data_IF_215200817010
#
_entry.id   IF_215200817010
#
_cell.length_a   1.000
_cell.length_b   1.000
_cell.length_c   1.000
_cell.angle_alpha   90.00
_cell.angle_beta   90.00
_cell.angle_gamma   90.00
#
_symmetry.space_group_name_H-M   'P 1'
#
loop_
_entity.id
_entity.type
_entity.pdbx_description
1 polymer ?
#
# COMPACT_ATOMS: atom_id res chain seq x y z
N UNK A 1 4.04 -20.50 3.87
CA UNK A 1 3.34 -19.81 2.79
C UNK A 1 2.31 -20.33 2.47
N UNK A 2 1.49 -19.08 2.44
CA UNK A 2 -0.11 -19.42 1.92
C UNK A 2 -0.55 -20.26 0.61
N UNK A 3 -1.33 -20.71 0.56
CA UNK A 3 -1.58 -21.15 -0.43
C UNK A 3 -1.61 -20.64 -2.09
N UNK A 4 -1.83 -19.56 -1.82
CA UNK A 4 -1.99 -18.38 -2.78
C UNK A 4 -0.82 -17.77 -3.02
N UNK A 5 -0.09 -17.97 -2.68
CA UNK A 5 1.11 -17.73 -2.77
C UNK A 5 1.76 -19.00 -3.70
N UNK A 6 1.37 -19.65 -3.37
CA UNK A 6 1.78 -21.11 -3.96
C UNK A 6 1.29 -21.04 -5.65
N UNK A 7 -0.13 -20.60 -5.33
CA UNK A 7 -1.04 -20.91 -6.49
C UNK A 7 -0.31 -20.06 -7.44
N UNK A 8 0.00 -18.85 -7.16
CA UNK A 8 0.54 -17.58 -7.68
C UNK A 8 2.18 -17.64 -8.38
N UNK A 9 3.10 -18.92 -7.58
CA UNK A 9 4.20 -18.93 -7.62
C UNK A 9 3.84 -20.17 -8.96
N UNK A 10 2.86 -20.52 -8.99
CA UNK A 10 2.98 -22.12 -9.80
C UNK A 10 2.10 -21.34 -11.22
N UNK A 11 1.34 -20.64 -10.99
CA UNK A 11 0.72 -19.83 -12.47
C UNK A 11 2.30 -19.94 -14.18
N UNK A 12 1.91 -20.85 -14.53
CA UNK A 12 2.62 -20.72 -16.05
C UNK A 12 2.01 -19.89 -17.11
N UNK A 13 3.38 -19.58 -18.14
CA UNK A 13 3.02 -18.40 -19.18
C UNK A 13 1.95 -19.60 -20.10
N UNK A 14 1.01 -18.80 -20.37
CA UNK A 14 -0.33 -19.32 -21.27
C UNK A 14 0.67 -19.98 -22.84
N UNK A 15 1.34 -19.46 -23.51
CA UNK A 15 2.52 -19.92 -24.48
C UNK A 15 3.27 -21.40 -24.14
N UNK A 16 3.28 -21.74 -22.95
CA UNK A 16 3.87 -22.92 -22.45
C UNK A 16 3.01 -24.02 -21.91
N UNK A 17 1.61 -23.49 -22.02
CA UNK A 17 0.79 -24.68 -21.41
C UNK A 17 0.40 -26.19 -22.35
N UNK A 18 0.67 -27.14 -21.65
CA UNK A 18 -0.24 -28.11 -22.63
C UNK A 18 -1.58 -28.18 -21.75
N UNK A 19 -2.36 -29.41 -22.57
CA UNK A 19 -3.73 -29.41 -21.35
C UNK A 19 -3.95 -29.86 -20.61
N UNK A 20 -2.66 -30.78 -19.73
CA UNK A 20 -2.68 -31.15 -18.53
C UNK A 20 -2.42 -29.77 -17.24
N UNK A 21 -1.53 -29.29 -17.96
CA UNK A 21 -1.04 -28.07 -17.21
C UNK A 21 -2.32 -26.92 -16.67
N UNK A 22 -3.47 -26.93 -18.38
CA UNK A 22 -4.35 -25.89 -17.53
C UNK A 22 -5.45 -26.53 -16.92
N UNK A 23 -5.71 -27.61 -16.86
CA UNK A 23 -6.27 -28.99 -16.16
C UNK A 23 -5.94 -28.65 -14.34
N UNK A 24 -4.58 -28.15 -14.43
CA UNK A 24 -4.00 -28.36 -12.82
C UNK A 24 -4.33 -26.44 -12.02
N UNK A 25 -3.64 -26.09 -13.61
CA UNK A 25 -4.06 -24.04 -12.93
C UNK A 25 -5.63 -23.90 -12.74
N UNK A 26 -6.15 -25.18 -13.28
CA UNK A 26 -7.87 -24.83 -12.64
C UNK A 26 -8.36 -25.29 -11.97
N UNK A 27 -8.05 -26.10 -11.65
CA UNK A 27 -8.11 -27.03 -10.65
C UNK A 27 -7.86 -26.66 -9.04
N UNK A 28 -6.36 -25.65 -9.19
CA UNK A 28 -5.58 -24.91 -7.95
C UNK A 28 -6.17 -23.41 -7.90
N UNK A 29 -7.03 -23.01 -9.24
CA UNK A 29 -7.67 -21.84 -8.88
C UNK A 29 -8.60 -22.39 -8.10
N UNK A 30 -10.06 -23.00 -8.36
CA UNK A 30 -11.18 -23.64 -8.03
C UNK A 30 -10.50 -23.76 -6.56
N UNK A 31 -9.35 -24.18 -5.95
CA UNK A 31 -9.56 -24.57 -4.72
C UNK A 31 -9.00 -22.88 -3.88
N UNK A 32 -7.95 -22.47 -4.30
CA UNK A 32 -7.79 -21.32 -4.08
C UNK A 32 -9.26 -20.58 -3.36
N UNK A 33 -10.11 -20.20 -4.34
CA UNK A 33 -11.37 -19.65 -4.12
C UNK A 33 -12.66 -20.52 -3.41
N UNK A 34 -12.02 -21.37 -3.23
CA UNK A 34 -12.67 -22.12 -2.06
C UNK A 34 -12.46 -21.82 -0.72
N UNK A 35 -11.15 -22.38 -0.68
CA UNK A 35 -10.62 -21.37 0.76
C UNK A 35 -11.01 -19.70 1.11
N UNK A 36 -10.60 -19.04 0.03
CA UNK A 36 -11.05 -17.81 0.25
C UNK A 36 -12.56 -17.46 0.47
N UNK A 37 -13.59 -18.39 0.07
CA UNK A 37 -15.08 -18.36 0.51
C UNK A 37 -14.89 -18.88 2.08
N UNK A 38 -13.99 -19.62 2.32
CA UNK A 38 -14.16 -20.22 3.76
C UNK A 38 -13.76 -20.21 4.67
N UNK A 39 -12.33 -19.37 4.76
CA UNK A 39 -12.13 -18.22 5.83
C UNK A 39 -13.02 -17.44 6.36
N UNK A 40 -13.63 -16.14 5.88
CA UNK A 40 -14.86 -15.62 6.32
C UNK A 40 -15.45 -16.47 7.17
N UNK A 41 -16.55 -17.57 7.09
CA UNK A 41 -17.14 -18.25 7.43
C UNK A 41 -16.90 -18.86 8.74
N UNK A 42 -15.36 -19.26 8.83
CA UNK A 42 -14.84 -20.07 9.56
C UNK A 42 -14.61 -18.71 11.03
N UNK A 43 -14.17 -17.66 10.49
CA UNK A 43 -13.67 -16.74 11.18
C UNK A 43 -15.64 -16.55 11.59
N UNK A 44 -16.85 -16.29 11.30
CA UNK A 44 -18.12 -15.97 11.71
C UNK A 44 -18.33 -17.19 12.24
N UNK A 45 -18.28 -18.90 12.46
CA UNK A 45 -18.35 -19.71 13.75
C UNK A 45 -17.49 -19.63 14.34
N UNK A 46 -16.09 -19.27 14.22
CA UNK A 46 -15.40 -18.85 15.66
C UNK A 46 -15.55 -17.44 16.42
N UNK A 47 -16.74 -17.05 15.78
CA UNK A 47 -16.74 -15.86 16.69
C UNK A 47 -15.59 -14.93 17.25
N UNK A 48 -14.90 -14.78 15.58
CA UNK A 48 -14.14 -13.52 15.79
C UNK A 48 -13.79 -12.48 16.70
N UNK A 49 -15.07 -11.77 16.61
CA UNK A 49 -15.20 -10.59 16.84
C UNK A 49 -14.87 -10.47 18.43
N UNK A 50 -15.16 -11.55 19.43
CA UNK A 50 -14.47 -12.16 20.86
C UNK A 50 -13.15 -12.23 20.85
N UNK A 51 -12.12 -11.84 19.60
CA UNK A 51 -11.13 -12.18 19.35
C UNK A 51 -10.66 -13.36 20.01
N UNK A 52 -9.48 -14.35 19.99
CA UNK A 52 -9.14 -15.42 20.38
C UNK A 52 -7.65 -15.83 19.75
N UNK A 53 -7.18 -17.04 20.11
CA UNK A 53 -5.74 -17.81 19.32
C UNK A 53 -6.02 -17.26 17.62
N UNK A 54 -5.05 -17.23 16.82
CA UNK A 54 -4.92 -16.36 15.40
C UNK A 54 -5.94 -15.90 14.66
N UNK A 55 -7.09 -15.38 15.70
CA UNK A 55 -7.63 -14.53 15.30
C UNK A 55 -7.16 -13.48 14.39
N UNK A 56 -6.08 -12.16 14.36
CA UNK A 56 -5.77 -11.59 14.11
C UNK A 56 -4.31 -11.83 12.63
N UNK A 57 -3.82 -13.25 12.89
CA UNK A 57 -3.05 -14.09 12.23
C UNK A 57 -3.45 -14.62 10.85
N UNK A 58 -4.84 -14.84 11.18
CA UNK A 58 -6.47 -15.24 10.22
C UNK A 58 -6.98 -13.98 9.33
N UNK A 59 -6.94 -13.04 9.55
CA UNK A 59 -7.62 -11.94 9.43
C UNK A 59 -6.32 -11.10 8.67
N UNK A 60 -4.79 -10.98 8.94
CA UNK A 60 -4.17 -10.56 8.47
C UNK A 60 -3.51 -11.69 7.32
N UNK A 61 -3.90 -12.51 7.08
CA UNK A 61 -3.38 -13.71 5.89
C UNK A 61 -4.29 -13.26 4.80
N UNK A 62 -5.89 -13.27 5.73
CA UNK A 62 -6.64 -13.31 4.54
C UNK A 62 -6.80 -11.74 3.81
N UNK A 63 -6.40 -10.62 4.57
CA UNK A 63 -6.08 -9.32 3.86
C UNK A 63 -5.19 -9.65 2.89
N UNK A 64 -4.02 -10.11 3.12
CA UNK A 64 -2.63 -10.00 2.44
C UNK A 64 -3.29 -11.19 1.36
N UNK A 65 -3.87 -12.15 1.06
CA UNK A 65 -4.53 -12.93 -0.10
C UNK A 65 -5.16 -12.24 -0.78
N UNK A 66 -5.98 -10.92 -0.50
CA UNK A 66 -7.06 -9.91 -1.25
C UNK A 66 -6.21 -9.50 -1.71
N UNK A 67 -5.20 -8.90 -1.35
CA UNK A 67 -4.57 -7.76 -2.00
C UNK A 67 -4.04 -8.45 -2.82
N UNK A 68 -3.17 -9.49 -3.03
CA UNK A 68 -1.99 -9.99 -3.58
C UNK A 68 -3.25 -10.70 -5.25
N UNK A 69 -4.24 -11.20 -5.05
CA UNK A 69 -5.35 -11.16 -5.92
C UNK A 69 -6.19 -10.55 -6.42
N UNK A 70 -6.47 -9.33 -5.84
CA UNK A 70 -6.81 -7.92 -6.71
C UNK A 70 -5.98 -7.41 -7.47
N UNK A 71 -6.46 -6.99 -8.76
CA UNK A 71 -5.78 -6.52 -10.03
C UNK A 71 -5.85 -4.52 -9.77
N UNK A 72 -6.90 -4.28 -9.12
CA UNK A 72 -7.01 -2.97 -8.89
C UNK A 72 -6.97 -2.64 -6.95
N UNK A 73 -6.81 -1.46 -6.92
CA UNK A 73 -7.61 -0.89 -4.88
C UNK A 73 -9.05 -1.24 -5.07
N UNK A 74 -9.16 -2.29 -3.85
CA UNK A 74 -10.53 -2.21 -3.17
C UNK A 74 -11.09 -2.02 -2.08
N UNK A 75 -11.77 -0.71 -1.55
CA UNK A 75 -12.15 -0.21 -0.43
C UNK A 75 -12.76 -1.16 0.72
N UNK A 76 -12.96 -2.16 0.09
CA UNK A 76 -13.91 -3.76 1.18
C UNK A 76 -12.75 -4.13 1.56
N UNK A 77 -11.15 -4.07 1.47
CA UNK A 77 -9.86 -4.45 2.07
C UNK A 77 -9.56 -3.70 2.77
N UNK A 78 -10.07 -1.82 2.50
CA UNK A 78 -9.64 -0.98 3.99
C UNK A 78 -10.38 -1.29 5.19
N UNK A 79 -11.67 -1.49 4.64
CA UNK A 79 -12.60 -1.55 5.46
C UNK A 79 -12.73 -2.73 6.31
N UNK A 80 -12.34 -3.53 5.78
CA UNK A 80 -11.92 -5.19 6.26
C UNK A 80 -10.31 -4.93 7.45
N UNK A 81 -9.34 -4.32 7.00
CA UNK A 81 -8.36 -3.79 7.96
C UNK A 81 -8.75 -2.96 9.37
N UNK A 82 -9.93 -2.03 8.83
CA UNK A 82 -10.12 -1.21 10.01
C UNK A 82 -10.79 -2.19 11.08
N UNK A 83 -11.33 -3.04 10.64
CA UNK A 83 -12.27 -4.12 11.36
C UNK A 83 -11.19 -4.72 12.58
N UNK A 84 -10.04 -4.94 11.37
CA UNK A 84 -8.50 -6.01 12.25
C UNK A 84 -8.08 -4.69 13.21
N UNK A 85 -8.04 -4.07 12.83
CA UNK A 85 -7.63 -3.12 13.69
C UNK A 85 -7.87 -2.71 14.98
N UNK A 86 -9.40 -2.03 14.69
CA UNK A 86 -10.47 -2.14 15.83
C UNK A 86 -10.37 -3.69 16.85
N UNK A 87 -10.01 -4.83 16.21
CA UNK A 87 -9.83 -6.19 16.88
C UNK A 87 -8.42 -5.82 17.72
N UNK A 88 -7.43 -5.67 16.95
CA UNK A 88 -6.56 -5.99 17.35
C UNK A 88 -6.17 -4.81 19.06
N UNK A 89 -6.97 -3.90 18.99
CA UNK A 89 -6.92 -2.56 19.69
C UNK A 89 -7.62 -3.39 21.18
N UNK A 90 -8.52 -4.09 20.46
CA UNK A 90 -9.92 -4.78 21.56
C UNK A 90 -8.88 -6.11 22.56
N UNK A 91 -8.01 -6.33 21.38
CA UNK A 91 -6.73 -7.48 22.30
C UNK A 91 -6.13 -7.04 22.81
N UNK A 92 -5.78 -5.23 23.01
CA UNK A 92 -4.45 -5.33 23.61
C UNK A 92 -2.90 -5.23 22.83
N UNK A 93 -3.07 -5.07 21.63
CA UNK A 93 -1.68 -5.50 20.90
C UNK A 93 -1.00 -4.53 20.81
N UNK A 94 -1.67 -3.19 20.99
CA UNK A 94 -1.06 -1.02 20.86
C UNK A 94 -0.08 -1.44 22.03
N UNK A 95 -0.43 -2.31 22.99
CA UNK A 95 0.67 -2.03 24.34
C UNK A 95 1.87 -3.23 24.30
N UNK A 96 2.64 -2.75 24.61
CA UNK A 96 3.86 -3.92 24.95
C UNK A 96 3.69 -4.94 25.78
N UNK A 97 3.99 -5.97 25.42
CA UNK A 97 4.20 -7.28 26.67
C UNK A 97 4.44 -7.13 27.67
N UNK A 98 5.92 -6.01 28.02
CA UNK A 98 6.36 -6.27 29.20
C UNK A 98 4.91 -5.26 30.49
N UNK A 99 3.73 -5.00 29.88
CA UNK A 99 3.07 -4.19 30.81
C UNK A 99 1.67 -5.42 31.47
N UNK A 100 2.38 -6.80 30.39
CA UNK A 100 1.25 -7.85 30.97
C UNK A 100 2.10 -8.79 31.81
N UNK A 101 1.23 -9.39 32.96
CA UNK A 101 2.02 -10.63 33.23
C UNK A 101 1.51 -11.47 32.95
N UNK A 102 2.21 -12.90 32.84
CA UNK A 102 2.00 -14.28 32.37
C UNK A 102 2.51 -14.44 30.92
N UNK A 103 2.59 -13.67 30.30
CA UNK A 103 3.32 -13.42 29.05
C UNK A 103 4.47 -14.41 28.80
N UNK A 104 4.87 -15.25 28.27
CA UNK A 104 5.89 -15.71 27.54
C UNK A 104 6.98 -14.99 27.24
N UNK A 105 8.11 -15.35 26.66
CA UNK A 105 9.05 -14.40 26.23
C UNK A 105 8.99 -14.76 24.78
N UNK A 106 8.24 -16.22 24.39
CA UNK A 106 7.76 -15.79 22.71
C UNK A 106 6.72 -15.45 22.54
N UNK A 107 5.84 -15.45 23.19
CA UNK A 107 4.30 -14.60 23.02
C UNK A 107 4.30 -13.62 22.94
N UNK A 108 5.14 -12.83 23.97
CA UNK A 108 5.28 -11.60 23.97
C UNK A 108 6.19 -10.83 22.57
N UNK A 109 6.95 -11.51 21.55
CA UNK A 109 7.57 -11.58 20.68
C UNK A 109 6.63 -11.60 19.77
N UNK A 110 5.58 -12.19 19.71
CA UNK A 110 4.86 -12.67 18.24
C UNK A 110 4.06 -11.63 18.63
N UNK A 111 3.43 -11.08 19.46
CA UNK A 111 2.51 -9.86 19.83
C UNK A 111 3.16 -8.90 19.23
N UNK A 112 4.40 -8.63 19.44
CA UNK A 112 5.12 -7.24 18.54
C UNK A 112 5.40 -7.40 17.00
N UNK A 113 5.69 -8.70 16.71
CA UNK A 113 5.44 -9.24 15.12
C UNK A 113 4.03 -9.07 14.68
N UNK A 114 3.28 -9.03 14.91
CA UNK A 114 2.07 -9.18 14.61
C UNK A 114 1.29 -7.67 14.76
N UNK A 115 1.81 -6.73 15.75
CA UNK A 115 1.61 -5.48 15.68
C UNK A 115 1.95 -4.47 14.77
N UNK A 116 3.33 -5.10 14.63
CA UNK A 116 4.37 -4.25 14.04
C UNK A 116 3.91 -4.51 12.20
N UNK A 117 3.01 -5.66 11.73
CA UNK A 117 2.71 -5.91 10.88
C UNK A 117 1.08 -5.24 10.58
N UNK A 118 0.28 -5.15 11.88
CA UNK A 118 -0.61 -4.35 11.44
C UNK A 118 -0.49 -3.23 10.91
N UNK A 119 0.18 -2.42 11.98
CA UNK A 119 0.57 -0.82 11.51
C UNK A 119 1.32 -0.71 10.16
N UNK A 120 2.00 -1.52 9.65
CA UNK A 120 2.24 -1.82 8.13
C UNK A 120 1.31 -1.67 7.20
N UNK A 121 0.44 -2.76 7.04
CA UNK A 121 -1.04 -2.67 6.65
C UNK A 121 -1.73 -1.68 6.88
N UNK A 122 -1.83 -1.02 7.63
CA UNK A 122 -2.88 -0.10 7.65
C UNK A 122 -2.38 1.31 7.00
N UNK A 123 -0.81 1.65 7.35
CA UNK A 123 0.04 2.65 6.67
C UNK A 123 -0.43 2.15 4.97
N UNK A 124 0.19 1.13 4.59
CA UNK A 124 -0.07 0.72 3.25
C UNK A 124 -1.63 0.80 2.36
N UNK A 125 -2.74 0.21 2.49
CA UNK A 125 -3.66 0.74 2.42
C UNK A 125 -4.36 1.74 2.55
N UNK A 126 -4.23 2.62 3.61
CA UNK A 126 -4.80 3.74 3.87
C UNK A 126 -4.26 4.74 2.93
N UNK A 127 -2.62 4.35 2.33
CA UNK A 127 -2.07 5.61 1.31
C UNK A 127 -2.80 4.69 0.32
N UNK A 128 -3.31 3.51 -0.06
CA UNK A 128 -3.48 3.47 -1.46
C UNK A 128 -5.03 4.11 -1.21
N UNK A 129 -5.66 4.61 -0.96
CA UNK A 129 -7.20 4.92 -0.67
C UNK A 129 -6.70 6.23 -1.16
N UNK A 130 -5.85 6.83 0.10
CA UNK A 130 -5.93 8.44 0.00
C UNK A 130 -6.50 8.44 1.26
N UNK A 131 -6.41 7.71 2.03
CA UNK A 131 -6.95 8.14 3.08
C UNK A 131 -6.01 8.01 4.56
N UNK A 132 -6.63 8.53 5.80
CA UNK A 132 -6.03 8.97 6.30
C UNK A 132 -5.60 7.46 7.51
N UNK A 133 -4.41 6.85 7.85
CA UNK A 133 -4.01 5.84 8.57
C UNK A 133 -5.47 5.66 10.01
N UNK A 134 -5.60 4.57 10.00
CA UNK A 134 -6.27 4.47 11.37
C UNK A 134 -6.05 4.43 12.70
N UNK A 135 -4.07 4.05 13.15
CA UNK A 135 -3.54 3.50 13.65
C UNK A 135 -2.70 4.78 14.53
N UNK A 136 -3.11 5.95 15.24
CA UNK A 136 -2.46 7.14 15.99
C UNK A 136 -1.55 6.36 16.49
N UNK A 137 -0.34 6.81 16.26
CA UNK A 137 1.29 6.28 16.76
C UNK A 137 1.12 6.98 18.21
N UNK A 138 0.42 7.79 18.90
CA UNK A 138 0.35 8.53 20.28
C UNK A 138 -0.27 7.40 21.14
N UNK A 139 -1.31 6.96 20.24
CA UNK A 139 -2.04 5.66 21.48
C UNK A 139 -1.27 4.38 21.51
N UNK A 140 0.22 4.28 20.85
CA UNK A 140 0.96 2.85 20.57
C UNK A 140 1.94 2.94 21.61
N UNK A 141 2.46 2.01 22.24
CA UNK A 141 3.76 1.82 23.17
C UNK A 141 4.08 0.55 22.86
N UNK A 142 3.75 -0.21 21.88
CA UNK A 142 4.28 -1.77 21.45
C UNK A 142 6.19 -1.06 21.19
N UNK A 143 7.39 -2.58 21.72
CA UNK A 143 8.18 -1.61 20.93
C UNK A 143 8.14 -2.30 20.19
N UNK A 144 9.23 -2.25 18.86
CA UNK A 144 9.47 -2.81 17.55
C UNK A 144 10.70 -4.28 18.09
N UNK A 145 9.80 -5.50 17.41
CA UNK A 145 10.26 -6.39 17.37
C UNK A 145 11.85 -6.84 17.15
N UNK A 146 12.29 -7.92 17.87
CA UNK A 146 13.55 -8.20 17.78
C UNK A 146 14.14 -8.81 16.75
N UNK A 147 15.80 -8.34 16.18
CA UNK A 147 15.74 -9.13 15.22
C UNK A 147 16.80 -10.47 14.89
N UNK A 148 16.19 -11.53 14.92
CA UNK A 148 15.99 -12.53 15.41
C UNK A 148 16.11 -13.69 13.97
N UNK A 149 16.66 -14.39 13.88
CA UNK A 149 16.10 -15.76 13.27
C UNK A 149 15.06 -16.70 13.83
N UNK A 150 14.51 -17.48 12.78
CA UNK A 150 13.22 -18.17 13.35
C UNK A 150 13.67 -19.55 13.95
N UNK A 151 15.23 -19.49 14.06
CA UNK A 151 15.88 -20.88 14.88
C UNK A 151 16.00 -20.10 16.01
N UNK A 152 16.67 -18.91 16.42
CA UNK A 152 16.83 -18.31 17.74
C UNK A 152 16.03 -18.75 18.76
N UNK A 153 14.74 -18.99 19.06
CA UNK A 153 13.82 -18.67 19.99
C UNK A 153 12.26 -19.64 19.20
N UNK A 154 11.55 -19.96 20.70
CA UNK A 154 10.63 -20.54 20.42
C UNK A 154 9.53 -20.99 21.83
N UNK A 155 8.55 -21.50 21.89
CA UNK A 155 8.05 -21.70 22.81
C UNK A 155 8.00 -21.92 23.87
N UNK A 156 9.55 -22.69 24.12
CA UNK A 156 10.29 -23.34 25.35
C UNK A 156 11.27 -21.99 25.91
N UNK A 157 11.40 -20.68 25.11
CA UNK A 157 12.11 -19.90 25.19
C UNK A 157 12.22 -19.27 27.05
N UNK A 158 12.44 -19.12 27.27
CA UNK A 158 12.39 -18.60 28.98
C UNK A 158 13.18 -17.22 29.18
N UNK A 159 14.05 -16.89 28.43
CA UNK A 159 14.60 -15.50 27.82
C UNK A 159 14.98 -15.28 26.64
N UNK A 160 14.46 -14.46 26.11
CA UNK A 160 14.82 -13.85 24.66
C UNK A 160 16.26 -13.42 24.39
N UNK A 161 16.98 -14.07 23.42
CA UNK A 161 18.48 -13.91 22.88
C UNK A 161 18.24 -12.57 22.45
N UNK A 162 19.46 -11.38 22.64
CA UNK A 162 19.70 -10.60 22.35
C UNK A 162 19.35 -10.32 21.08
N UNK A 163 19.00 -8.66 20.02
CA UNK A 163 18.65 -8.77 18.94
C UNK A 163 19.71 -8.65 18.07
N UNK A 164 20.04 -8.89 16.99
CA UNK A 164 20.95 -9.35 16.09
C UNK A 164 21.46 -8.36 15.25
N UNK A 165 22.42 -7.70 14.77
CA UNK A 165 23.03 -6.43 14.32
C UNK A 165 22.28 -6.34 13.38
N UNK A 166 21.77 -4.58 13.03
CA UNK A 166 20.58 -4.58 11.93
C UNK A 166 21.47 -4.87 10.05
N UNK A 167 22.76 -5.55 10.30
CA UNK A 167 23.57 -5.79 9.07
C UNK A 167 23.52 -7.73 8.95
N UNK A 168 22.97 -7.92 9.98
CA UNK A 168 22.61 -9.18 9.93
C UNK A 168 21.16 -9.95 9.58
N UNK A 169 21.14 -10.12 8.04
CA UNK A 169 20.01 -10.75 7.56
C UNK A 169 19.13 -11.83 7.85
N UNK A 170 18.42 -11.32 8.39
CA UNK A 170 16.87 -12.33 9.34
C UNK A 170 15.74 -11.97 8.44
N UNK A 171 14.97 -12.86 8.67
CA UNK A 171 13.82 -12.82 7.61
C UNK A 171 12.66 -11.86 8.17
N UNK A 172 12.86 -10.95 9.78
CA UNK A 172 12.28 -10.29 9.98
C UNK A 172 13.11 -8.51 9.79
N UNK A 173 14.44 -8.78 9.32
CA UNK A 173 15.30 -7.45 9.11
C UNK A 173 14.44 -6.33 8.32
N UNK A 174 13.75 -7.33 7.10
CA UNK A 174 13.04 -5.99 5.92
C UNK A 174 12.16 -5.41 6.72
N UNK A 175 11.22 -6.27 7.45
CA UNK A 175 10.21 -5.74 7.80
C UNK A 175 10.42 -4.64 9.22
N UNK A 176 11.55 -4.26 9.66
CA UNK A 176 11.66 -3.85 10.79
C UNK A 176 12.24 -2.07 9.83
N UNK A 177 12.99 -2.89 9.08
CA UNK A 177 13.50 -1.29 7.99
C UNK A 177 12.80 -0.57 7.54
N UNK A 178 11.39 -1.47 6.84
CA UNK A 178 10.38 -0.39 6.30
C UNK A 178 9.44 -0.35 7.00
N UNK A 179 9.59 -0.87 8.15
CA UNK A 179 8.64 0.09 9.79
C UNK A 179 9.25 1.75 9.68
N UNK A 180 10.84 1.50 10.25
CA UNK A 180 11.09 2.68 10.63
C UNK A 180 11.05 3.76 9.51
N UNK A 181 11.35 3.52 8.19
CA UNK A 181 10.94 4.25 6.91
C UNK A 181 9.42 4.46 6.64
N UNK A 182 8.88 3.62 6.75
CA UNK A 182 7.10 3.90 7.06
C UNK A 182 6.78 4.92 8.29
N UNK A 183 7.50 4.83 9.06
CA UNK A 183 7.18 6.03 10.23
C UNK A 183 7.68 7.07 9.82
N UNK A 184 8.16 7.46 9.06
CA UNK A 184 8.81 8.86 8.93
C UNK A 184 7.81 9.24 7.21
N UNK A 185 7.64 7.81 6.76
CA UNK A 185 6.38 8.45 5.68
C UNK A 185 4.96 8.82 6.36
N UNK A 186 4.73 8.20 6.97
CA UNK A 186 3.27 8.02 7.98
C UNK A 186 3.32 9.44 8.85
N UNK A 187 4.43 10.08 9.22
CA UNK A 187 4.19 11.76 9.47
C UNK A 187 4.02 12.32 8.03
N UNK A 188 4.49 11.94 7.20
CA UNK A 188 4.45 12.76 5.55
C UNK A 188 3.47 12.45 5.52
N UNK A 189 2.10 11.41 5.43
CA UNK A 189 1.02 11.30 5.06
C UNK A 189 -0.26 12.42 6.16
N UNK A 190 0.37 12.05 7.45
CA UNK A 190 -0.43 13.09 8.25
C UNK A 190 -0.21 14.92 8.05
N UNK A 191 1.05 14.92 7.73
CA UNK A 191 1.29 16.55 7.22
C UNK A 191 0.62 16.78 5.62
N UNK A 192 0.79 15.98 4.68
CA UNK A 192 -0.20 16.06 3.37
C UNK A 192 -0.95 15.69 3.59
N UNK A 193 -2.38 15.52 4.49
CA UNK A 193 -3.66 15.07 4.65
C UNK A 193 -4.47 16.15 5.34
N UNK A 194 -3.09 17.58 5.93
CA UNK A 194 -3.10 18.57 7.15
C UNK A 194 -3.95 20.06 6.05
N UNK A 195 -4.64 20.36 5.87
CA UNK A 195 -5.35 21.84 5.44
C UNK A 195 -4.73 23.00 5.90
N UNK A 196 -4.17 22.54 6.98
CA UNK A 196 -3.58 23.86 7.72
C UNK A 196 -2.43 24.42 6.55
N UNK A 197 -2.03 25.60 6.45
CA UNK A 197 -0.80 25.89 5.83
C UNK A 197 0.25 25.81 6.83
N UNK A 198 1.44 25.47 6.04
CA UNK A 198 2.71 25.02 6.99
C UNK A 198 3.90 26.16 5.82
N UNK A 199 4.80 26.67 6.01
CA UNK A 199 5.81 26.93 5.89
C UNK A 199 6.51 26.13 4.93
N UNK A 200 6.91 26.71 3.65
CA UNK A 200 7.93 25.75 2.95
C UNK A 200 8.83 24.90 3.51
N UNK A 201 9.32 25.93 4.82
CA UNK A 201 10.68 25.31 5.66
C UNK A 201 10.38 23.80 6.31
N UNK A 202 8.79 23.70 6.39
CA UNK A 202 8.56 22.55 7.10
C UNK A 202 8.22 21.29 5.92
N UNK A 203 8.49 21.48 4.85
CA UNK A 203 8.19 21.07 3.52
C UNK A 203 10.06 20.30 4.00
N UNK A 204 11.01 20.99 3.85
CA UNK A 204 12.25 20.90 3.45
C UNK A 204 13.06 19.79 4.68
N UNK A 205 12.07 20.28 6.14
CA UNK A 205 12.20 19.21 7.41
C UNK A 205 11.94 17.93 7.31
N UNK A 206 10.83 17.60 6.78
CA UNK A 206 10.51 16.57 6.60
C UNK A 206 11.21 15.72 5.08
N UNK A 207 11.47 16.56 4.33
CA UNK A 207 12.05 15.86 2.83
C UNK A 207 13.40 15.42 3.33
N UNK A 208 14.18 16.34 4.52
CA UNK A 208 15.47 16.07 4.76
C UNK A 208 15.24 14.47 6.14
N UNK A 209 14.31 14.52 7.10
CA UNK A 209 13.84 13.41 7.39
C UNK A 209 13.70 12.25 6.80
N UNK A 210 13.23 11.75 5.45
CA UNK A 210 12.95 11.10 4.80
C UNK A 210 14.17 10.56 4.31
N UNK A 211 15.06 11.45 3.20
CA UNK A 211 16.28 11.40 2.63
C UNK A 211 17.52 10.64 3.74
N UNK A 212 17.15 10.90 5.34
CA UNK A 212 18.09 10.01 6.53
C UNK A 212 17.45 8.73 6.74
N UNK A 213 16.46 8.94 6.56
CA UNK A 213 15.56 7.44 6.95
C UNK A 213 15.82 6.32 5.59
N UNK A 214 16.10 6.84 4.70
CA UNK A 214 16.28 6.12 3.57
C UNK A 214 18.29 5.75 3.37
N UNK A 215 18.71 6.92 3.79
CA UNK A 215 20.48 6.63 3.75
C UNK A 215 21.20 5.63 5.70
N UNK A 216 19.62 5.69 6.49
CA UNK A 216 19.98 4.28 7.46
C UNK A 216 19.45 3.02 7.11
N UNK A 217 19.32 2.87 5.58
CA UNK A 217 19.01 1.56 5.18
C UNK A 217 20.78 0.85 4.99
N UNK A 218 20.70 -0.43 5.62
CA UNK A 218 21.45 -0.89 5.99
C UNK A 218 22.17 -1.73 4.34
N UNK A 219 23.38 -1.96 4.64
CA UNK A 219 23.80 -2.05 3.31
C UNK A 219 23.51 -3.59 2.35
N UNK A 220 23.38 -4.42 2.83
CA UNK A 220 22.50 -5.56 2.70
C UNK A 220 20.90 -5.57 2.47
N UNK A 221 20.28 -4.81 2.28
CA UNK A 221 18.90 -4.24 1.76
C UNK A 221 18.72 -2.42 0.99
N UNK A 222 19.98 -2.23 0.41
CA UNK A 222 20.00 -0.95 -0.48
C UNK A 222 19.85 -1.56 -1.50
N UNK A 223 18.56 -0.78 -2.51
CA UNK A 223 18.87 -1.30 -3.80
C UNK A 223 20.12 -0.34 -4.77
N UNK A 224 20.73 -1.02 -5.92
CA UNK A 224 21.57 -0.38 -6.67
C UNK A 224 21.39 -0.66 -8.05
N UNK A 225 21.46 -2.02 -8.40
CA UNK A 225 20.66 -2.01 -9.45
C UNK A 225 20.84 -3.31 -10.10
N UNK A 226 20.44 -4.22 -10.83
CA UNK A 226 20.19 -5.60 -11.54
C UNK A 226 21.35 -6.05 -11.21
N UNK A 227 22.49 -5.45 -12.28
CA UNK A 227 23.40 -6.19 -12.05
C UNK A 227 24.06 -5.91 -11.01
N UNK A 228 23.92 -5.48 -9.38
CA UNK A 228 24.86 -5.62 -8.35
C UNK A 228 24.10 -6.86 -7.57
N UNK A 229 22.78 -6.92 -7.68
CA UNK A 229 22.14 -8.10 -7.44
C UNK A 229 21.91 -9.59 -8.19
N UNK A 230 23.34 -10.03 -8.83
CA UNK A 230 22.90 -11.14 -9.73
C UNK A 230 22.96 -11.83 -8.47
N UNK A 231 23.38 -12.08 -7.92
CA UNK A 231 23.54 -13.48 -6.92
C UNK A 231 22.23 -13.32 -5.67
N UNK A 232 21.85 -12.20 -5.43
CA UNK A 232 20.83 -12.39 -4.46
C UNK A 232 19.40 -12.96 -5.15
N UNK A 233 18.97 -13.64 -3.99
CA UNK A 233 17.74 -14.04 -4.56
C UNK A 233 16.45 -13.47 -4.88
N UNK A 234 15.82 -13.11 -5.67
CA UNK A 234 14.28 -12.78 -5.52
C UNK A 234 13.67 -12.24 -5.34
N UNK A 235 13.57 -12.68 -3.86
CA UNK A 235 12.46 -11.67 -2.70
C UNK A 235 13.49 -11.22 -2.04
N UNK A 236 14.81 -10.96 -2.00
CA UNK A 236 15.52 -10.23 -1.59
C UNK A 236 15.64 -8.77 -2.26
N UNK A 237 16.02 -9.42 -3.43
CA UNK A 237 15.55 -8.02 -4.56
C UNK A 237 14.28 -7.06 -4.75
N UNK A 238 13.34 -8.00 -4.57
CA UNK A 238 11.84 -7.34 -4.52
C UNK A 238 11.73 -6.57 -3.29
N UNK A 239 12.50 -6.67 -2.28
CA UNK A 239 12.20 -6.14 -0.75
C UNK A 239 12.94 -4.52 -1.25
N UNK A 240 14.64 -4.73 -1.53
CA UNK A 240 15.14 -3.72 -2.09
C UNK A 240 14.44 -2.70 -2.73
N UNK A 241 13.82 -3.17 -4.29
CA UNK A 241 13.32 -2.54 -4.67
C UNK A 241 11.75 -1.70 -4.27
N UNK A 242 11.05 -2.36 -3.56
CA UNK A 242 9.77 -1.98 -2.58
C UNK A 242 9.79 -0.64 -1.52
N UNK A 243 11.10 -1.12 -1.21
CA UNK A 243 12.12 0.30 0.07
C UNK A 243 12.09 1.43 -0.63
N UNK A 244 12.81 1.15 -1.97
CA UNK A 244 13.27 2.47 -2.53
C UNK A 244 11.60 2.94 -3.47
N UNK A 245 10.52 2.33 -3.98
CA UNK A 245 9.35 2.74 -4.68
C UNK A 245 8.47 3.37 -3.55
N UNK A 246 8.19 2.83 -2.08
CA UNK A 246 7.62 3.54 -1.00
C UNK A 246 8.39 5.56 -1.29
N UNK A 247 10.08 5.14 -1.03
CA UNK A 247 10.67 6.45 -0.49
C UNK A 247 10.48 7.74 -1.83
N UNK A 248 10.33 6.88 -3.37
CA UNK A 248 10.09 8.21 -4.23
C UNK A 248 8.19 8.37 -4.18
N UNK A 249 7.35 6.86 -3.70
CA UNK A 249 6.04 7.80 -3.61
C UNK A 249 6.06 9.01 -2.35
N UNK A 250 6.73 8.58 -1.66
CA UNK A 250 6.78 9.79 -0.35
C UNK A 250 7.26 11.24 -0.57
N UNK A 251 8.28 11.25 -1.98
CA UNK A 251 8.71 12.38 -2.03
C UNK A 251 7.40 13.18 -3.15
N UNK A 252 6.50 12.42 -3.75
CA UNK A 252 6.12 12.80 -4.71
C UNK A 252 4.72 13.04 -3.56
N UNK A 253 4.19 12.72 -2.89
CA UNK A 253 3.41 13.03 -1.55
C UNK A 253 3.76 14.15 -1.17
N UNK A 254 4.51 14.63 -0.53
CA UNK A 254 5.18 15.65 0.19
C UNK A 254 5.21 16.92 -0.40
N UNK A 255 5.61 16.89 -1.70
CA UNK A 255 6.03 18.12 -2.63
C UNK A 255 4.84 18.56 -3.71
N UNK A 256 4.27 17.13 -4.10
CA UNK A 256 3.11 17.59 -5.00
C UNK A 256 1.96 19.20 -4.79
N UNK A 257 2.09 19.37 -3.38
CA UNK A 257 0.91 20.54 -3.35
C UNK A 257 1.84 21.82 -3.59
N UNK A 258 2.88 21.60 -3.74
CA UNK A 258 4.21 22.71 -3.90
C UNK A 258 4.13 22.79 -5.78
N UNK A 259 4.00 22.22 -6.23
CA UNK A 259 5.08 22.01 -7.67
C UNK A 259 3.72 22.85 -8.52
N UNK A 260 2.91 23.45 -8.56
CA UNK A 260 2.47 24.74 -9.09
C UNK A 260 2.29 25.47 -8.32
N UNK A 261 2.65 26.08 -7.68
CA UNK A 261 3.10 27.90 -6.94
C UNK A 261 4.04 28.53 -7.96
N UNK A 262 4.07 29.83 -7.74
CA UNK A 262 4.77 30.95 -8.69
C UNK A 262 6.38 29.99 -8.43
N UNK A 263 6.73 30.41 -9.96
CA UNK A 263 7.90 29.50 -10.21
C UNK A 263 9.28 29.78 -9.12
N UNK A 264 9.27 30.81 -8.49
CA UNK A 264 10.28 30.95 -7.70
C UNK A 264 10.52 30.32 -6.37
N UNK A 265 9.33 29.54 -5.58
CA UNK A 265 8.79 29.04 -4.85
C UNK A 265 9.00 27.62 -5.23
N UNK A 266 8.51 26.80 -6.54
CA UNK A 266 8.54 25.73 -6.80
C UNK A 266 8.84 24.77 -7.63
N UNK A 267 10.29 25.69 -8.09
CA UNK A 267 10.76 25.16 -8.57
C UNK A 267 12.08 24.13 -7.84
N UNK A 268 12.45 23.88 -6.97
CA UNK A 268 12.71 22.55 -6.58
C UNK A 268 11.38 21.50 -6.20
N UNK A 269 10.54 21.77 -5.51
CA UNK A 269 9.18 20.78 -5.45
C UNK A 269 8.79 20.27 -7.13
N UNK A 270 8.52 21.27 -7.93
CA UNK A 270 8.73 20.62 -9.25
C UNK A 270 9.44 19.38 -9.55
N UNK A 271 10.55 20.14 -9.60
CA UNK A 271 11.44 19.34 -9.64
C UNK A 271 11.50 17.83 -9.55
N UNK A 272 11.83 17.86 -8.05
CA UNK A 272 11.97 16.79 -7.00
C UNK A 272 10.75 15.75 -7.24
N UNK A 273 9.18 15.91 -7.45
CA UNK A 273 7.99 15.35 -7.98
C UNK A 273 8.08 14.55 -9.23
N UNK A 274 8.41 15.83 -10.17
CA UNK A 274 8.68 15.05 -11.55
C UNK A 274 10.02 14.10 -11.86
N UNK A 275 11.47 14.22 -11.10
CA UNK A 275 12.64 13.17 -10.71
C UNK A 275 11.61 11.85 -10.30
N UNK A 276 11.09 12.45 -9.33
CA UNK A 276 10.26 10.97 -8.57
C UNK A 276 9.38 10.66 -9.26
N UNK A 277 8.89 10.93 -10.19
CA UNK A 277 7.53 10.08 -10.75
C UNK A 277 8.19 9.38 -11.89
N UNK A 278 9.43 10.03 -12.81
CA UNK A 278 10.18 9.31 -13.73
C UNK A 278 10.97 8.10 -12.85
N UNK A 279 11.69 7.63 -11.42
CA UNK A 279 12.37 6.89 -11.11
C UNK A 279 11.50 5.73 -10.91
N UNK A 280 9.99 6.43 -10.68
CA UNK A 280 8.92 5.20 -10.31
C UNK A 280 8.24 4.47 -11.54
N UNK A 281 8.41 5.31 -12.74
CA UNK A 281 8.28 4.63 -14.15
C UNK A 281 9.35 3.61 -14.44
N UNK A 282 10.33 3.92 -13.79
CA UNK A 282 11.84 3.67 -13.96
C UNK A 282 11.75 2.10 -13.36
N UNK A 283 11.25 1.77 -11.95
CA UNK A 283 11.11 0.99 -11.65
C UNK A 283 9.78 -0.35 -12.32
N UNK A 284 8.80 0.40 -12.68
CA UNK A 284 7.72 -0.06 -13.53
C UNK A 284 8.14 -1.01 -14.22
N UNK A 285 8.66 -0.27 -15.12
CA UNK A 285 9.51 -1.19 -16.38
C UNK A 285 10.89 -2.27 -16.23
N UNK A 286 11.39 -2.22 -15.25
CA UNK A 286 12.37 -2.55 -14.54
C UNK A 286 11.59 -3.72 -14.30
N UNK A 287 10.68 -3.50 -13.39
CA UNK A 287 10.04 -4.85 -12.90
C UNK A 287 8.84 -5.80 -14.15
N UNK A 288 8.67 -5.01 -15.12
CA UNK A 288 7.70 -5.98 -15.93
C UNK A 288 9.01 -6.86 -16.79
N UNK A 289 10.08 -6.06 -17.04
CA UNK A 289 11.54 -7.04 -17.87
C UNK A 289 11.77 -8.33 -16.93
N UNK A 290 11.78 -7.94 -15.51
CA UNK A 290 12.37 -8.65 -14.62
C UNK A 290 11.89 -10.03 -14.24
N UNK A 291 10.13 -9.60 -14.46
CA UNK A 291 8.92 -10.62 -14.28
C UNK A 291 8.80 -11.06 -15.30
N UNK A 292 8.88 -10.92 -16.73
CA UNK A 292 8.51 -12.48 -17.71
C UNK A 292 9.31 -13.49 -17.42
N UNK A 293 8.91 -14.55 -17.98
CA UNK A 293 9.36 -15.88 -18.41
C UNK A 293 10.72 -15.83 -17.73
N UNK A 294 11.50 -16.88 -17.31
CA UNK A 294 13.11 -16.87 -17.53
C UNK A 294 14.00 -15.64 -16.98
N UNK A 295 12.95 -14.89 -16.20
CA UNK A 295 13.72 -13.78 -15.34
C UNK A 295 13.64 -13.66 -14.42
N UNK A 296 14.75 -12.97 -13.69
CA UNK A 296 15.15 -13.29 -12.03
C UNK A 296 14.41 -13.16 -11.23
N UNK A 297 12.95 -12.25 -11.67
CA UNK A 297 12.07 -11.75 -10.95
C UNK A 297 10.46 -12.44 -11.10
N UNK A 298 10.51 -13.51 -11.82
CA UNK A 298 9.65 -14.09 -12.34
C UNK A 298 8.79 -14.97 -11.43
N UNK A 299 9.65 -15.52 -10.50
CA UNK A 299 9.06 -16.46 -9.12
C UNK A 299 8.03 -15.12 -8.58
N UNK A 300 8.38 -13.64 -7.99
CA UNK A 300 7.78 -13.11 -7.41
C UNK A 300 7.21 -11.74 -7.90
N UNK A 301 6.47 -12.15 -9.27
CA UNK A 301 5.79 -11.60 -9.86
C UNK A 301 4.51 -11.26 -8.77
N UNK A 302 3.80 -11.82 -8.60
CA UNK A 302 3.10 -11.80 -7.45
C UNK A 302 2.64 -10.66 -6.53
N UNK A 303 4.15 -10.28 -6.22
CA UNK A 303 4.58 -9.03 -5.21
C UNK A 303 4.33 -7.82 -5.94
N UNK A 304 3.99 -7.63 -7.37
CA UNK A 304 3.50 -6.30 -8.23
C UNK A 304 2.32 -6.34 -8.13
N UNK A 305 1.74 -6.33 -6.83
CA UNK A 305 0.22 -6.33 -6.28
C UNK A 305 -0.79 -4.97 -6.90
N UNK A 306 -1.43 -4.72 -6.62
CA UNK A 306 -2.57 -3.00 -6.75
C UNK A 306 -2.14 -2.35 -5.89
N UNK A 307 -1.03 -2.48 -4.45
CA UNK A 307 -0.55 -1.72 -3.81
C UNK A 307 0.76 -1.00 -4.56
N UNK A 308 1.25 -2.06 -5.41
CA UNK A 308 2.68 -1.61 -6.50
C UNK A 308 1.97 -0.84 -7.34
N UNK A 309 1.52 -0.97 -8.31
CA UNK A 309 0.57 -0.81 -9.62
C UNK A 309 0.27 0.24 -8.77
N UNK A 310 -0.09 1.45 -7.90
CA UNK A 310 -0.75 2.30 -7.37
C UNK A 310 0.22 3.33 -6.96
N UNK A 311 1.67 3.21 -6.83
CA UNK A 311 2.83 3.59 -6.95
C UNK A 311 2.71 4.28 -8.73
N UNK A 312 3.01 3.35 -9.47
CA UNK A 312 3.18 3.55 -10.84
C UNK A 312 1.69 4.44 -11.72
N UNK A 313 0.33 4.33 -11.18
CA UNK A 313 -0.69 5.36 -11.74
C UNK A 313 -0.49 6.63 -11.43
N UNK A 314 0.27 6.51 -10.30
CA UNK A 314 0.21 8.20 -9.32
C UNK A 314 1.83 8.87 -9.91
N UNK A 315 2.15 8.23 -10.48
CA UNK A 315 3.48 8.75 -11.21
C UNK A 315 3.27 9.21 -12.54
N UNK A 316 2.71 7.68 -13.00
CA UNK A 316 1.76 8.34 -14.19
C UNK A 316 0.96 9.56 -14.36
N UNK A 317 -0.27 9.61 -13.63
CA UNK A 317 -0.93 10.78 -13.67
C UNK A 317 -0.13 11.99 -13.45
N UNK A 318 0.31 12.14 -12.53
CA UNK A 318 1.68 13.21 -12.31
C UNK A 318 1.62 13.66 -13.10
N UNK A 319 2.88 13.41 -13.95
CA UNK A 319 3.09 13.27 -15.52
C UNK A 319 2.18 13.83 -16.27
N UNK A 320 1.03 13.09 -16.32
CA UNK A 320 -0.05 13.75 -17.49
C UNK A 320 -0.33 14.91 -16.85
N UNK A 321 -0.24 14.72 -15.67
CA UNK A 321 -0.88 16.33 -15.35
C UNK A 321 -0.41 17.68 -15.46
N UNK A 322 0.79 17.03 -15.38
CA UNK A 322 2.11 18.52 -15.61
C UNK A 322 2.13 18.85 -17.29
N UNK A 323 2.13 17.51 -18.12
CA UNK A 323 2.38 18.28 -19.92
C UNK A 323 0.94 19.04 -20.05
N UNK A 324 0.11 18.32 -19.37
CA UNK A 324 -1.49 19.11 -19.71
C UNK A 324 -1.27 20.43 -19.39
N UNK A 325 -0.75 20.59 -18.45
CA UNK A 325 -0.44 22.35 -17.67
C UNK A 325 0.33 22.60 -18.21
N UNK A 326 1.64 22.47 -19.20
CA UNK A 326 2.68 22.71 -19.33
C UNK A 326 2.33 23.49 -20.87
N UNK A 327 1.39 22.52 -21.64
CA UNK A 327 0.89 22.76 -22.78
C UNK A 327 0.00 24.09 -23.03
N UNK A 328 -0.58 24.59 -21.88
CA UNK A 328 -1.64 25.60 -21.84
C UNK A 328 -0.94 26.48 -21.19
N UNK A 329 0.62 26.67 -20.64
CA UNK A 329 1.20 28.02 -19.93
C UNK A 329 2.70 28.10 -21.38
N UNK A 330 2.58 27.51 -22.28
CA UNK A 330 4.01 27.60 -23.05
C UNK A 330 3.81 29.04 -24.53
N UNK A 331 4.25 30.05 -23.82
CA UNK A 331 5.06 31.43 -24.78
C UNK A 331 6.58 31.28 -24.04
N UNK A 332 7.15 30.60 -23.26
CA UNK A 332 8.43 29.97 -22.86
C UNK A 332 9.57 29.49 -22.67
N UNK A 333 10.64 29.21 -23.12
CA UNK A 333 11.50 28.65 -22.57
C UNK A 333 12.34 26.98 -23.30
N UNK A 334 13.42 27.30 -23.84
CA UNK A 334 13.69 25.95 -24.65
C UNK A 334 14.36 24.98 -23.91
N UNK A 335 14.70 25.03 -22.55
CA UNK A 335 14.99 23.84 -21.64
C UNK A 335 13.85 23.23 -21.25
N UNK A 336 12.14 23.54 -21.52
CA UNK A 336 11.28 23.12 -20.95
C UNK A 336 11.20 21.68 -22.32
N UNK A 337 12.00 22.10 -23.54
CA UNK A 337 11.45 20.80 -24.90
C UNK A 337 12.08 19.55 -24.18
N UNK A 338 13.34 19.35 -23.85
CA UNK A 338 14.28 18.21 -23.30
C UNK A 338 13.80 17.24 -22.38
N UNK A 339 13.44 18.06 -21.03
CA UNK A 339 12.64 17.04 -20.31
C UNK A 339 11.34 16.96 -20.72
N UNK A 340 10.92 17.79 -21.05
CA UNK A 340 9.01 17.12 -21.89
C UNK A 340 9.22 15.86 -22.23
N UNK A 341 9.83 16.15 -23.55
CA UNK A 341 10.79 14.67 -24.11
C UNK A 341 10.86 13.58 -23.26
N UNK A 342 11.41 13.27 -22.26
CA UNK A 342 11.67 12.54 -21.55
C UNK A 342 10.90 12.06 -21.00
N UNK A 343 9.99 13.14 -20.57
CA UNK A 343 8.68 12.52 -19.47
C UNK A 343 7.39 11.35 -20.98
N UNK A 344 7.34 12.28 -22.00
CA UNK A 344 6.69 11.94 -22.77
C UNK A 344 7.63 10.52 -23.19
N UNK A 345 8.80 10.02 -23.61
CA UNK A 345 8.97 8.70 -23.76
C UNK A 345 8.81 7.77 -22.36
N UNK A 346 8.80 8.19 -21.22
CA UNK A 346 8.80 7.01 -20.11
C UNK A 346 7.36 7.01 -20.12
N UNK A 347 6.22 7.82 -20.18
CA UNK A 347 4.73 7.60 -20.46
C UNK A 347 4.34 6.86 -21.76
N UNK A 348 4.88 6.79 -22.76
CA UNK A 348 4.45 6.13 -23.84
C UNK A 348 5.23 4.11 -23.40
N UNK A 349 6.00 4.28 -22.99
CA UNK A 349 6.72 2.76 -22.59
C UNK A 349 5.79 2.43 -21.62
N UNK A 350 5.44 3.36 -20.06
CA UNK A 350 4.33 3.00 -19.08
C UNK A 350 2.94 2.59 -19.90
N UNK A 351 2.69 3.38 -21.17
CA UNK A 351 1.14 3.04 -21.88
C UNK A 351 1.34 1.44 -22.17
N UNK A 352 2.47 1.20 -22.87
CA UNK A 352 2.58 -0.03 -23.50
C UNK A 352 1.96 -1.22 -22.35
N UNK A 353 3.13 -0.48 -21.04
CA UNK A 353 2.77 -2.03 -19.67
C UNK A 353 1.08 -2.11 -19.37
N UNK A 354 0.60 -0.58 -19.34
CA UNK A 354 -0.91 -0.77 -18.62
C UNK A 354 -1.86 -1.23 -19.84
N UNK A 355 -1.20 -0.81 -21.04
CA UNK A 355 -2.32 -1.76 -22.00
C UNK A 355 -2.15 -3.40 -22.46
N UNK A 356 -1.25 -3.81 -21.68
CA UNK A 356 -1.05 -5.50 -21.30
C UNK A 356 -2.22 -6.00 -20.33
N UNK A 357 -2.08 -5.17 -19.28
CA UNK A 357 -2.66 -5.16 -17.95
C UNK A 357 -4.29 -4.97 -18.18
N UNK A 358 -4.71 -3.78 -19.07
CA UNK A 358 -6.11 -3.08 -19.37
C UNK A 358 -7.42 -4.73 -19.46
N UNK A 359 -6.81 -5.42 -19.51
CA UNK A 359 -7.69 -6.31 -19.81
C UNK A 359 -8.44 -7.29 -18.42
N UNK A 360 -7.41 -6.93 -17.31
CA UNK A 360 -7.89 -7.53 -16.14
C UNK A 360 -7.95 -6.37 -15.17
N UNK A 361 -7.78 -4.91 -14.97
CA UNK A 361 -7.02 -4.19 -14.38
C UNK A 361 -8.68 -2.62 -14.80
N UNK A 362 -9.47 -2.43 -14.08
CA UNK A 362 -10.43 -1.21 -14.55
C UNK A 362 -9.20 0.14 -14.29
N UNK A 363 -8.50 0.20 -13.05
CA UNK A 363 -7.55 1.17 -13.13
C UNK A 363 -6.55 1.47 -14.83
N UNK A 364 -5.94 0.10 -14.78
CA UNK A 364 -5.10 0.15 -15.91
C UNK A 364 -5.48 0.62 -17.33
N UNK A 365 -7.23 0.51 -17.67
CA UNK A 365 -8.09 1.06 -18.52
C UNK A 365 -8.07 2.38 -18.42
N UNK A 366 -8.14 3.06 -17.52
CA UNK A 366 -8.57 4.54 -17.25
C UNK A 366 -7.36 4.91 -17.68
N UNK A 367 -6.21 4.78 -17.71
CA UNK A 367 -4.78 4.95 -17.87
C UNK A 367 -4.39 4.90 -19.45
N UNK A 368 -4.53 3.83 -19.75
CA UNK A 368 -4.83 3.80 -20.74
C UNK A 368 -5.70 4.56 -21.67
N UNK A 369 -6.46 5.14 -21.63
CA UNK A 369 -7.56 5.69 -22.08
C UNK A 369 -6.77 7.36 -22.00
N UNK A 370 -6.48 7.68 -20.80
CA UNK A 370 -6.14 9.11 -20.28
C UNK A 370 -5.15 9.17 -21.31
N UNK A 371 -3.85 8.14 -21.26
CA UNK A 371 -2.69 8.27 -22.03
C UNK A 371 -2.66 8.70 -23.19
N UNK A 372 -3.83 7.54 -23.55
CA UNK A 372 -4.23 7.55 -25.34
C UNK A 372 -4.43 9.82 -25.70
N UNK A 373 -5.42 9.80 -24.53
CA UNK A 373 -5.55 11.13 -24.71
C UNK A 373 -4.12 12.40 -24.74
N UNK A 374 -3.46 12.22 -23.89
CA UNK A 374 -1.92 13.05 -23.86
C UNK A 374 -1.19 12.79 -24.39
N UNK A 375 -0.78 11.37 -25.22
CA UNK A 375 -0.40 11.13 -26.45
C UNK A 375 -0.42 11.65 -27.62
N UNK A 376 -1.61 12.37 -27.73
CA UNK A 376 -2.41 12.42 -29.22
C UNK A 376 -2.78 11.31 -30.30
N UNK A 377 -3.22 10.43 -29.75
CA UNK A 377 -3.83 9.26 -29.86
C UNK A 377 -4.92 9.09 -30.99
N UNK A 378 -5.82 9.90 -30.33
CA UNK A 378 -6.81 9.57 -30.37
C UNK A 378 -7.43 11.18 -31.45
N UNK A 379 -7.56 10.46 -32.66
CA UNK A 379 -8.60 11.56 -33.25
C UNK A 379 -9.67 11.95 -32.48
N UNK A 380 -10.39 13.16 -32.16
CA UNK A 380 -11.60 12.99 -31.73
C UNK A 380 -12.62 12.62 -32.95
N UNK A 381 -13.09 11.60 -32.63
CA UNK A 381 -14.96 11.06 -32.87
C UNK A 381 -15.60 12.63 -33.03
N UNK A 382 -15.72 13.43 -34.19
CA UNK A 382 -16.63 14.45 -34.02
C UNK A 382 -17.98 13.98 -33.01
N UNK A 383 -18.65 15.03 -32.51
CA UNK A 383 -19.61 14.83 -31.86
C UNK A 383 -20.98 14.70 -32.41
N UNK A 384 -21.66 13.32 -31.55
CA UNK A 384 -22.73 13.67 -31.39
C UNK A 384 -23.12 12.47 -30.47
N UNK A 385 -23.87 12.84 -29.56
CA UNK A 385 -24.65 12.26 -28.69
C UNK A 385 -23.99 11.54 -27.40
N UNK A 386 -23.57 11.98 -25.90
CA UNK A 386 -23.93 11.25 -24.78
C UNK A 386 -23.89 12.44 -23.82
N UNK A 387 -24.43 12.84 -23.36
CA UNK A 387 -24.46 13.90 -21.88
C UNK A 387 -23.22 14.45 -21.31
N UNK A 388 -23.09 15.38 -21.16
CA UNK A 388 -22.00 16.33 -20.75
C UNK A 388 -21.61 16.06 -18.66
N UNK A 389 -20.39 15.39 -18.80
CA UNK A 389 -20.16 15.29 -16.87
C UNK A 389 -18.46 15.88 -17.45
N UNK A 390 -18.50 17.35 -17.34
CA UNK A 390 -17.30 18.13 -17.63
C UNK A 390 -16.27 17.44 -15.84
N UNK A 391 -15.01 17.34 -16.46
CA UNK A 391 -13.92 17.26 -15.01
C UNK A 391 -14.04 18.26 -14.34
N UNK A 392 -14.03 19.07 -13.70
CA UNK A 392 -13.96 19.90 -12.68
C UNK A 392 -12.99 19.29 -11.74
N UNK A 393 -11.78 19.36 -11.86
CA UNK A 393 -10.72 19.20 -11.38
C UNK A 393 -10.70 20.37 -10.18
N UNK A 394 -11.56 20.67 -8.65
CA UNK A 394 -11.59 21.67 -7.99
C UNK A 394 -10.15 21.64 -6.83
N UNK A 395 -9.65 22.78 -6.77
CA UNK A 395 -8.73 23.83 -6.25
C UNK A 395 -9.71 24.50 -5.41
N UNK A 396 -8.91 24.69 -4.23
CA UNK A 396 -9.70 25.55 -3.13
C UNK A 396 -9.45 27.20 -3.86
N UNK A 397 -10.74 27.90 -3.37
CA UNK A 397 -10.68 29.22 -4.11
C UNK A 397 -9.68 30.36 -3.03
N UNK A 398 -8.74 31.44 -2.84
CA UNK A 398 -8.00 31.96 -1.92
C UNK A 398 -9.05 33.28 -2.71
N UNK A 399 -9.69 33.77 -1.44
CA UNK A 399 -10.01 35.30 -1.18
C UNK A 399 -10.51 35.44 0.08
N UNK A 400 -10.23 36.75 0.42
CA UNK A 400 -10.05 37.33 2.02
C UNK A 400 -11.73 37.67 2.39
N UNK A 401 -11.55 37.93 3.76
CA UNK A 401 -13.09 37.81 4.41
C UNK A 401 -13.61 38.93 4.79
N UNK A 402 -14.65 38.80 4.08
CA UNK A 402 -16.19 39.41 4.56
C UNK A 402 -17.40 39.21 5.07
N UNK A 403 -17.05 39.26 6.04
CA UNK A 403 -18.28 38.66 7.37
C UNK A 403 -19.75 38.80 6.74
N UNK A 404 -20.20 37.67 6.83
CA UNK A 404 -21.61 37.61 7.18
C UNK A 404 -22.15 36.18 7.58
N UNK A 405 -22.80 34.94 8.26
CA UNK A 405 -23.05 34.19 8.74
C UNK A 405 -24.28 33.69 7.26
N UNK A 406 -24.41 33.05 6.88
CA UNK A 406 -25.33 31.48 6.59
C UNK A 406 -25.12 30.50 6.48
N UNK A 407 -25.64 29.35 7.25
CA UNK A 407 -25.70 28.53 7.47
C UNK A 407 -26.20 27.77 6.17
N UNK A 408 -25.59 27.13 5.14
CA UNK A 408 -26.14 25.89 4.04
C UNK A 408 -25.77 25.11 4.30
N UNK A 409 -25.96 23.43 4.10
CA UNK A 409 -25.38 22.52 4.12
C UNK A 409 -23.96 22.33 3.27
N UNK A 410 -22.85 22.46 3.96
CA UNK A 410 -21.92 21.82 2.90
C UNK A 410 -21.42 20.36 3.26
N UNK A 411 -22.05 19.93 1.56
CA UNK A 411 -21.98 18.60 1.60
C UNK A 411 -20.64 17.83 1.21
N UNK A 412 -19.65 17.06 2.13
CA UNK A 412 -18.24 16.40 1.90
C UNK A 412 -18.32 16.15 0.39
N UNK A 413 -17.29 16.83 -0.23
CA UNK A 413 -16.77 16.31 -2.09
C UNK A 413 -15.75 15.31 -1.64
N UNK A 414 -16.21 14.35 -2.38
CA UNK A 414 -15.94 13.37 -2.36
C UNK A 414 -14.19 13.47 -2.99
N UNK A 415 -13.31 13.32 -2.84
CA UNK A 415 -11.86 12.86 -4.18
C UNK A 415 -12.34 11.95 -4.69
N UNK A 416 -13.75 11.77 -5.53
CA UNK A 416 -13.61 11.08 -7.15
C UNK A 416 -13.67 9.30 -6.73
N UNK A 417 -14.66 9.06 -7.59
CA UNK A 417 -16.13 8.02 -7.38
C UNK A 417 -16.49 7.30 -6.71
N UNK A 418 -17.39 7.42 -5.94
CA UNK A 418 -18.18 6.20 -5.52
C UNK A 418 -19.09 5.68 -6.60
N UNK A 419 -19.28 4.73 -6.43
CA UNK A 419 -19.95 3.50 -7.01
C UNK A 419 -20.69 2.34 -6.31
N UNK A 420 -22.33 2.87 -6.64
CA UNK A 420 -23.00 1.80 -6.57
C UNK A 420 -22.89 -0.08 -5.17
N UNK A 421 -24.24 0.15 -4.64
CA UNK A 421 -24.87 -0.61 -4.20
C UNK A 421 -25.32 -1.62 -4.13
N UNK A 422 -24.64 -2.56 -5.17
CA UNK A 422 -24.86 -3.66 -6.00
C UNK A 422 -23.64 -4.53 -5.68
N UNK A 423 -23.71 -5.62 -4.81
CA UNK A 423 -22.39 -6.81 -4.27
C UNK A 423 -22.40 -7.03 -3.02
N UNK A 424 -23.42 -7.09 -2.05
CA UNK A 424 -23.42 -8.13 -1.06
C UNK A 424 -25.19 -8.40 -0.58
N UNK A 425 -25.44 -9.53 -1.05
CA UNK A 425 -26.93 -9.79 -0.62
C UNK A 425 -27.67 -9.91 1.07
N UNK A 426 -26.44 -10.03 2.12
CA UNK A 426 -26.31 -10.49 3.57
C UNK A 426 -25.47 -9.54 4.46
N UNK A 427 -25.67 -7.99 3.64
CA UNK A 427 -24.73 -7.10 4.93
C UNK A 427 -26.11 -6.21 5.99
N UNK A 428 -27.33 -6.74 5.19
CA UNK A 428 -28.23 -5.87 6.42
C UNK A 428 -28.88 -6.71 7.56
N UNK A 429 -28.47 -8.21 7.94
CA UNK A 429 -28.61 -9.10 8.56
C UNK A 429 -27.55 -8.94 9.95
N UNK A 430 -26.28 -8.39 9.05
CA UNK A 430 -25.36 -7.81 9.75
C UNK A 430 -25.21 -7.01 10.49
N UNK A 431 -26.05 -5.72 10.21
CA UNK A 431 -26.35 -4.39 10.91
C UNK A 431 -27.75 -4.48 12.00
N UNK A 432 -28.36 -5.25 11.87
CA UNK A 432 -29.01 -5.61 13.07
C UNK A 432 -29.35 -6.74 14.48
N UNK A 433 -28.03 -7.35 14.22
CA UNK A 433 -26.90 -7.73 15.16
C UNK A 433 -26.40 -7.07 16.23
N UNK A 434 -25.87 -6.13 15.25
CA UNK A 434 -25.11 -5.12 15.47
C UNK A 434 -25.77 -3.80 16.88
N UNK A 435 -26.91 -3.42 16.95
CA UNK A 435 -27.80 -2.57 17.17
C UNK A 435 -28.22 -3.49 18.33
N UNK A 436 -28.29 -4.64 18.11
CA UNK A 436 -29.24 -5.18 19.71
C UNK A 436 -28.06 -5.73 20.55
N UNK A 437 -26.87 -5.55 20.20
CA UNK A 437 -25.69 -6.03 21.72
C UNK A 437 -25.82 -5.10 22.50
N UNK A 438 -25.80 -5.38 24.07
CA UNK A 438 -26.00 -4.28 25.46
C UNK A 438 -24.23 -4.09 25.16
N UNK A 439 -24.09 -2.66 25.71
CA UNK A 439 -22.25 -2.60 25.75
C UNK A 439 -21.94 -3.53 27.01
N UNK A 440 -20.74 -4.32 26.37
CA UNK A 440 -19.76 -4.52 27.56
C UNK A 440 -19.03 -3.56 27.94
N UNK A 441 -18.59 -3.24 28.85
CA UNK A 441 -17.02 -2.96 29.29
C UNK A 441 -16.07 -3.99 29.48
N UNK A 442 -14.93 -3.41 29.29
CA UNK A 442 -13.74 -5.06 28.61
C UNK A 442 -13.70 -5.45 30.24
N UNK A 443 -13.50 -6.68 30.95
CA UNK A 443 -13.10 -7.20 31.58
C UNK A 443 -11.41 -7.91 31.29
N UNK A 444 -11.04 -8.26 32.60
CA UNK A 444 -9.65 -8.70 32.43
C UNK A 444 -9.55 -10.36 31.81
N UNK A 445 -10.12 -10.59 30.71
CA UNK A 445 -10.61 -12.38 30.31
C UNK A 445 -9.92 -12.66 29.50
N UNK A 446 -8.88 -11.56 28.73
CA UNK A 446 -8.47 -11.62 27.49
C UNK A 446 -6.80 -12.53 27.98
N UNK A 447 -6.42 -11.90 29.18
CA UNK A 447 -5.15 -12.40 29.69
C UNK A 447 -4.82 -13.84 29.67
N UNK A 448 -5.92 -14.96 30.04
CA UNK A 448 -5.93 -16.16 29.90
C UNK A 448 -5.94 -16.96 28.80
N UNK A 449 -6.35 -16.40 27.60
CA UNK A 449 -6.45 -16.70 26.57
C UNK A 449 -5.41 -17.04 25.54
N UNK A 450 -3.88 -16.28 25.99
CA UNK A 450 -2.78 -16.42 25.21
C UNK A 450 -2.25 -18.42 26.02
N UNK A 451 -2.60 -18.66 27.11
CA UNK A 451 -1.48 -19.39 28.12
C UNK A 451 -2.60 -20.48 28.09
N UNK A 452 -3.73 -21.04 27.18
CA UNK A 452 -4.46 -22.39 26.85
C UNK A 452 -3.54 -23.35 25.80
N UNK A 453 -3.01 -22.72 25.07
CA UNK A 453 -2.03 -23.78 24.27
C UNK A 453 -0.86 -24.51 24.80
N UNK A 454 -1.03 -24.97 25.82
CA UNK A 454 -0.41 -26.24 26.33
C UNK A 454 -0.82 -27.37 26.53
N UNK A 455 -2.24 -27.75 26.52
CA UNK A 455 -3.02 -28.71 26.27
C UNK A 455 -3.88 -29.06 25.31
N UNK A 456 -3.11 -29.68 23.78
CA UNK A 456 -3.93 -29.96 23.06
C UNK A 456 -2.51 -30.96 22.12
N UNK A 457 -2.17 -32.15 22.67
CA UNK A 457 -1.31 -32.74 21.79
C UNK A 457 -2.32 -33.47 19.99
#
# INVERSE_FOLDING_TARGET
MCLATQFEKSRLDPGVQSPAVLSMERELQEMVDTFRLRIPQCLVLGSYAKGGPFVLETLMLYIAAEIFLSSDAEIEIWILMGNTVQLALHMGYHRDPKHFKGLSPFAAEMRRRIWATIVEMDLGLSAQMGLPRMIKHWQTDTQEPSNLQDSDFDSATVEMPPSRLNTDLTPILYRLVKARLMTTIGYIWDFSADVRPYPYTEVQKMDDKLDQARRSIPECLKWHSMARNITDSPQHIMQKVILETVFYRAKIVLHRKYMFLPLAQSASSRRIVLESALKLLDYQHMLQEETQPFCQLYQERWRVSSLVNHDFLLATSILCYYLQHAQGATAQLSESDSFDETIMASLKRSHDIWLQSSNSSKEARKVVRALAVVLGRVNTPSADSVGEAGLVFGLPSTSPPSTTNDYSQGGLGSQFPMFNSALMPNWATFADDLISAPMITPTADWQEMDGQSQYSS
#
